data_IF_565831942852
#
_entry.id   IF_565831942852
#
_cell.length_a   1.000
_cell.length_b   1.000
_cell.length_c   1.000
_cell.angle_alpha   90.00
_cell.angle_beta   90.00
_cell.angle_gamma   90.00
#
_symmetry.space_group_name_H-M   'P 1'
#
loop_
_entity.id
_entity.type
_entity.pdbx_description
1 polymer ?
#
# COMPACT_ATOMS: atom_id res chain seq x y z
N UNK A 1 -44.18 35.98 49.08
CA UNK A 1 -43.28 36.08 47.99
C UNK A 1 -42.23 35.30 48.21
N UNK A 2 -42.18 33.87 47.98
CA UNK A 2 -41.29 32.07 47.61
C UNK A 2 -41.37 32.02 46.21
N UNK A 3 -39.61 32.25 46.03
CA UNK A 3 -38.72 31.69 44.90
C UNK A 3 -38.32 30.81 45.31
N UNK A 4 -38.77 29.90 44.05
CA UNK A 4 -38.31 28.51 43.63
C UNK A 4 -37.27 28.12 42.95
N UNK A 5 -36.12 27.99 43.01
CA UNK A 5 -35.06 27.40 42.00
C UNK A 5 -35.15 26.24 42.26
N UNK A 6 -35.30 25.63 40.68
CA UNK A 6 -34.92 24.19 39.90
C UNK A 6 -34.01 24.01 39.45
N UNK A 7 -32.95 23.37 40.06
CA UNK A 7 -31.84 22.52 39.42
C UNK A 7 -32.20 21.52 38.46
N UNK A 8 -31.98 21.46 37.20
CA UNK A 8 -32.03 20.59 36.60
C UNK A 8 -30.84 19.73 36.51
N UNK A 9 -30.47 18.86 37.14
CA UNK A 9 -29.20 18.04 36.84
C UNK A 9 -29.21 17.58 35.50
N UNK A 10 -28.67 18.01 34.25
CA UNK A 10 -28.49 17.33 33.27
C UNK A 10 -28.16 16.18 33.27
N UNK A 11 -28.48 14.75 32.41
CA UNK A 11 -27.89 13.93 32.34
C UNK A 11 -26.86 14.33 30.95
N UNK A 12 -25.83 13.63 31.26
CA UNK A 12 -24.55 13.69 30.42
C UNK A 12 -24.43 12.28 29.89
N UNK A 13 -25.16 12.47 28.83
CA UNK A 13 -24.64 11.74 27.65
C UNK A 13 -22.89 11.54 27.36
N UNK A 14 -22.68 10.20 28.06
CA UNK A 14 -21.25 9.68 27.82
C UNK A 14 -21.11 9.19 26.52
N UNK A 15 -20.69 9.99 25.36
CA UNK A 15 -20.67 9.35 24.03
C UNK A 15 -19.64 8.41 24.31
N UNK A 16 -19.71 7.14 23.56
CA UNK A 16 -19.43 6.08 23.63
C UNK A 16 -17.74 6.51 22.70
N UNK A 17 -16.75 6.52 23.05
CA UNK A 17 -15.42 6.98 22.52
C UNK A 17 -15.04 5.38 21.62
N UNK A 18 -15.28 5.46 20.22
CA UNK A 18 -15.55 4.73 19.19
C UNK A 18 -13.96 4.33 19.38
N UNK A 19 -13.42 3.26 19.59
CA UNK A 19 -11.95 2.48 19.71
C UNK A 19 -11.77 1.99 18.22
N UNK A 20 -10.57 2.84 17.23
CA UNK A 20 -10.10 2.69 16.13
C UNK A 20 -10.31 1.15 16.44
N UNK A 21 -10.37 -0.08 15.96
CA UNK A 21 -10.44 -1.03 15.73
C UNK A 21 -9.19 -1.80 14.58
N UNK A 22 -8.08 -1.76 15.00
CA UNK A 22 -7.20 -2.53 14.15
C UNK A 22 -7.79 -3.42 13.32
N UNK A 23 -7.66 -3.10 12.16
CA UNK A 23 -7.95 -4.77 11.46
C UNK A 23 -6.97 -4.47 10.60
N UNK A 24 -6.78 -6.25 11.22
CA UNK A 24 -5.55 -6.88 10.19
C UNK A 24 -5.93 -6.92 8.69
N UNK A 25 -4.31 -6.52 8.33
CA UNK A 25 -4.56 -6.77 7.07
C UNK A 25 -5.21 -7.23 6.09
N UNK A 26 -6.30 -7.50 5.31
CA UNK A 26 -7.08 -7.92 4.32
C UNK A 26 -6.35 -7.55 2.77
N UNK A 27 -6.26 -8.78 2.41
CA UNK A 27 -5.51 -8.65 0.94
C UNK A 27 -6.35 -9.60 -0.04
N UNK A 28 -6.64 -8.67 -0.85
CA UNK A 28 -7.66 -8.97 -1.65
C UNK A 28 -6.98 -10.17 -3.47
N UNK A 29 -5.65 -9.74 -3.50
CA UNK A 29 -5.14 -10.17 -4.63
C UNK A 29 -4.67 -11.15 -5.01
N UNK A 30 -4.47 -11.91 -4.11
CA UNK A 30 -3.85 -13.38 -4.12
C UNK A 30 -4.28 -14.30 -4.51
N UNK A 31 -5.83 -14.38 -4.34
CA UNK A 31 -6.80 -15.41 -4.03
C UNK A 31 -7.67 -15.42 -4.78
N UNK A 32 -7.90 -13.95 -5.77
CA UNK A 32 -8.95 -13.47 -6.25
C UNK A 32 -10.15 -13.45 -5.29
N UNK A 33 -10.38 -13.76 -4.06
CA UNK A 33 -10.99 -14.04 -2.90
C UNK A 33 -10.33 -13.49 -1.99
N UNK A 34 -11.61 -12.73 -0.96
CA UNK A 34 -10.78 -12.08 0.24
C UNK A 34 -10.03 -12.86 1.16
N UNK A 35 -9.10 -12.70 1.40
CA UNK A 35 -8.55 -13.76 2.68
C UNK A 35 -7.32 -12.99 3.50
N UNK A 36 -7.16 -13.34 4.50
CA UNK A 36 -6.30 -12.59 5.37
C UNK A 36 -4.70 -13.16 5.52
N UNK A 37 -3.97 -12.40 5.39
CA UNK A 37 -2.55 -12.48 5.40
C UNK A 37 -1.93 -13.57 5.84
N UNK A 38 -2.14 -14.20 7.41
CA UNK A 38 -2.20 -14.93 7.82
C UNK A 38 -2.28 -16.49 7.29
N UNK A 39 -3.58 -16.53 6.87
CA UNK A 39 -3.74 -17.40 6.39
C UNK A 39 -3.36 -18.07 4.71
N UNK A 40 -2.36 -17.25 4.16
CA UNK A 40 -1.89 -17.76 2.68
C UNK A 40 -0.26 -17.82 3.26
N UNK A 41 -0.36 -18.84 2.56
CA UNK A 41 1.63 -19.53 2.47
C UNK A 41 2.45 -18.48 1.63
N UNK A 42 2.41 -17.30 1.35
CA UNK A 42 2.68 -16.03 0.95
C UNK A 42 3.00 -15.18 1.76
N UNK A 43 4.16 -14.35 1.34
CA UNK A 43 4.91 -13.09 2.20
C UNK A 43 3.76 -11.66 1.44
N UNK A 44 2.93 -11.01 2.37
CA UNK A 44 2.34 -9.93 1.62
C UNK A 44 2.30 -8.93 2.68
N UNK A 45 3.01 -7.57 1.96
CA UNK A 45 2.88 -6.44 2.60
C UNK A 45 1.78 -5.80 2.04
N UNK A 46 1.04 -4.73 2.59
CA UNK A 46 -0.34 -3.67 2.28
C UNK A 46 0.49 -2.09 2.98
N UNK A 47 0.38 -1.31 1.78
CA UNK A 47 0.41 0.28 2.28
C UNK A 47 -0.83 1.03 1.46
N UNK A 48 -2.10 1.33 2.67
CA UNK A 48 -3.45 1.76 2.36
C UNK A 48 -3.02 2.99 1.75
N UNK A 49 -3.93 3.91 1.38
CA UNK A 49 -3.97 5.27 0.51
C UNK A 49 -3.42 6.12 2.34
N UNK A 50 -3.79 6.20 3.14
CA UNK A 50 -3.08 6.79 4.49
C UNK A 50 -1.92 7.20 4.52
N UNK A 51 -1.00 5.73 4.29
CA UNK A 51 0.25 5.48 4.61
C UNK A 51 0.81 6.36 3.54
N UNK A 52 0.27 6.32 2.10
CA UNK A 52 0.91 6.49 0.92
C UNK A 52 1.29 8.11 0.47
N UNK A 53 -0.27 8.91 1.06
CA UNK A 53 0.01 10.17 0.96
C UNK A 53 0.64 10.67 2.06
N UNK A 54 0.61 10.46 3.97
CA UNK A 54 0.88 10.67 4.76
C UNK A 54 2.85 11.37 4.46
N UNK A 55 2.71 12.92 4.62
CA UNK A 55 3.87 13.18 4.78
C UNK A 55 5.07 13.04 3.22
N UNK A 56 4.37 12.51 2.10
CA UNK A 56 4.73 12.08 0.87
C UNK A 56 4.54 13.38 -0.13
N UNK A 57 5.63 13.22 -1.12
CA UNK A 57 5.31 14.04 -2.82
C UNK A 57 4.43 13.30 -3.59
N UNK A 58 4.51 11.82 -3.40
CA UNK A 58 3.83 11.08 -4.60
C UNK A 58 3.75 11.26 -5.53
N UNK A 59 5.04 11.24 -5.87
CA UNK A 59 5.68 11.43 -7.08
C UNK A 59 6.38 10.28 -7.33
N UNK A 60 7.22 9.31 -6.68
CA UNK A 60 8.05 8.70 -7.00
C UNK A 60 7.51 7.18 -6.05
N UNK A 61 7.58 6.00 -6.98
CA UNK A 61 7.22 4.76 -6.24
C UNK A 61 7.80 4.44 -5.01
N UNK A 62 9.48 4.88 -5.12
CA UNK A 62 10.61 4.89 -3.83
C UNK A 62 9.82 5.14 -2.75
N UNK A 63 8.77 6.23 -2.42
CA UNK A 63 8.02 6.61 -1.19
C UNK A 63 7.68 6.52 -0.48
N UNK A 64 6.56 5.17 -0.90
CA UNK A 64 6.00 4.59 0.09
C UNK A 64 6.58 2.87 -0.24
N UNK A 65 6.87 2.38 -1.56
CA UNK A 65 7.33 1.28 -1.37
C UNK A 65 8.67 0.50 -0.05
N UNK A 66 9.96 2.08 0.03
CA UNK A 66 10.80 1.91 0.65
C UNK A 66 10.77 1.26 2.30
N UNK A 67 9.27 1.55 2.67
CA UNK A 67 8.71 0.95 3.95
C UNK A 67 8.60 -0.64 4.01
N UNK A 68 8.58 -1.44 2.87
CA UNK A 68 8.58 -3.05 2.64
C UNK A 68 9.67 -3.32 2.53
N UNK A 69 10.15 -4.55 3.69
CA UNK A 69 11.11 -5.22 3.52
C UNK A 69 11.16 -6.04 2.39
N UNK A 70 12.73 -6.00 2.10
CA UNK A 70 13.50 -6.72 0.90
C UNK A 70 12.83 -6.37 -0.57
N UNK A 71 11.75 -4.86 -0.86
CA UNK A 71 11.97 -4.43 -1.73
C UNK A 71 13.21 -3.26 -1.51
N UNK A 72 13.49 -2.78 -2.77
CA UNK A 72 14.88 -2.21 -2.56
C UNK A 72 14.44 -1.28 -4.69
N UNK A 73 13.76 -0.26 -4.28
CA UNK A 73 13.64 1.07 -5.56
C UNK A 73 14.81 2.07 -5.79
N UNK A 74 15.40 2.06 -6.46
CA UNK A 74 16.61 2.94 -6.39
C UNK A 74 15.83 4.28 -7.51
N UNK A 75 15.65 5.36 -6.14
CA UNK A 75 15.82 6.67 -7.51
C UNK A 75 16.73 7.36 -8.05
N UNK A 76 16.70 7.56 -8.98
CA UNK A 76 18.45 7.92 -9.61
C UNK A 76 17.47 9.79 -9.95
N UNK A 77 16.45 9.77 -10.06
CA UNK A 77 15.92 11.02 -10.07
C UNK A 77 16.46 11.82 -11.21
N UNK A 78 15.82 10.80 -12.45
CA UNK A 78 15.74 10.60 -13.72
C UNK A 78 14.44 10.28 -14.29
N UNK A 79 13.48 11.24 -14.33
CA UNK A 79 12.32 11.08 -14.92
C UNK A 79 11.77 10.61 -16.54
N UNK A 80 13.07 10.73 -17.13
CA UNK A 80 13.11 10.49 -18.91
C UNK A 80 13.24 8.63 -18.48
N UNK A 81 13.75 8.36 -17.41
CA UNK A 81 13.69 6.83 -17.22
C UNK A 81 13.25 6.52 -15.94
N UNK A 82 12.29 5.20 -16.15
CA UNK A 82 11.81 4.37 -14.18
C UNK A 82 12.90 3.57 -13.75
N UNK A 83 12.19 4.29 -12.55
CA UNK A 83 12.61 3.73 -10.96
C UNK A 83 13.37 2.39 -11.34
N UNK A 84 14.09 2.16 -11.12
CA UNK A 84 15.14 0.81 -10.74
C UNK A 84 14.19 -0.21 -9.52
N UNK A 85 13.02 -0.89 -9.78
CA UNK A 85 12.36 -1.71 -8.26
C UNK A 85 13.42 -3.16 -8.78
N UNK A 86 13.51 -3.53 -7.22
CA UNK A 86 13.87 -5.24 -7.00
C UNK A 86 13.42 -5.57 -5.40
N UNK A 87 13.41 -6.62 -6.02
CA UNK A 87 12.53 -7.28 -4.95
C UNK A 87 13.10 -8.67 -4.45
N UNK A 88 14.16 -9.04 -3.17
CA UNK A 88 14.33 -10.01 -3.19
C UNK A 88 15.92 -10.34 -4.08
N UNK A 89 16.63 -9.31 -4.39
CA UNK A 89 17.42 -9.40 -5.52
C UNK A 89 17.00 -9.99 -7.28
N UNK A 90 15.77 -9.72 -7.35
CA UNK A 90 15.38 -9.77 -8.47
C UNK A 90 15.27 -8.63 -9.33
N UNK A 91 15.78 -8.23 -10.21
CA UNK A 91 15.80 -6.67 -10.88
C UNK A 91 16.52 -6.22 -10.53
N UNK A 92 17.84 -6.83 -9.49
CA UNK A 92 18.51 -5.59 -9.27
C UNK A 92 20.04 -5.29 -10.32
N UNK A 93 19.80 -6.13 -11.02
CA UNK A 93 20.62 -6.60 -11.86
C UNK A 93 20.05 -5.09 -13.45
N UNK A 94 18.89 -5.01 -13.20
CA UNK A 94 18.70 -3.92 -14.00
C UNK A 94 19.19 -2.36 -14.17
N UNK A 95 19.62 -1.66 -14.94
CA UNK A 95 20.14 -0.02 -14.81
C UNK A 95 19.34 0.62 -14.63
N UNK A 96 17.44 0.22 -14.86
CA UNK A 96 16.30 1.33 -14.82
C UNK A 96 15.33 0.40 -15.03
N UNK A 97 14.17 0.71 -14.15
CA UNK A 97 12.92 0.27 -14.59
C UNK A 97 12.96 -1.55 -13.66
N UNK A 98 12.04 -2.06 -14.07
CA UNK A 98 11.74 -3.44 -13.37
C UNK A 98 11.46 -4.32 -14.28
N UNK A 99 12.50 -5.43 -13.92
CA UNK A 99 13.13 -6.70 -14.48
C UNK A 99 12.80 -7.79 -13.68
N UNK A 100 12.09 -9.18 -14.43
CA UNK A 100 11.94 -10.18 -13.59
C UNK A 100 11.08 -9.89 -12.09
N UNK A 101 9.68 -9.24 -12.30
CA UNK A 101 8.67 -8.74 -11.10
C UNK A 101 8.16 -8.30 -12.50
N UNK A 102 6.54 -9.08 -11.61
CA UNK A 102 5.43 -8.84 -12.46
C UNK A 102 4.79 -7.65 -11.55
N UNK A 103 4.38 -6.73 -12.26
CA UNK A 103 3.33 -5.43 -12.01
C UNK A 103 1.93 -5.15 -12.46
N UNK A 104 1.22 -5.23 -11.47
CA UNK A 104 -0.10 -4.94 -11.59
C UNK A 104 -0.93 -3.38 -11.40
N UNK A 105 -1.68 -3.70 -12.47
CA UNK A 105 -2.29 -1.69 -11.81
C UNK A 105 -3.95 -2.57 -12.27
N UNK A 106 -4.78 -2.36 -11.06
CA UNK A 106 -6.26 -3.05 -11.03
C UNK A 106 -6.36 -4.13 -11.51
N UNK A 107 -5.06 -5.05 -11.53
CA UNK A 107 -5.36 -6.52 -11.96
C UNK A 107 -4.95 -6.45 -13.62
N UNK A 108 -4.95 -5.32 -13.73
CA UNK A 108 -3.96 -4.93 -15.25
C UNK A 108 -2.56 -5.37 -15.46
N UNK A 109 -1.89 -6.19 -15.98
CA UNK A 109 -0.27 -6.59 -15.82
C UNK A 109 0.16 -5.01 -16.72
N UNK A 110 0.71 -4.23 -15.96
CA UNK A 110 1.64 -3.48 -16.53
C UNK A 110 3.24 -4.04 -16.44
N UNK A 111 2.94 -5.30 -16.82
CA UNK A 111 4.68 -5.75 -17.27
C UNK A 111 4.44 -5.91 -18.84
N UNK A 112 4.97 -5.94 -19.45
CA UNK A 112 5.44 -6.80 -20.58
C UNK A 112 5.56 -8.05 -21.16
N UNK A 113 5.36 -8.85 -21.85
CA UNK A 113 5.46 -10.06 -22.42
C UNK A 113 6.95 -10.53 -22.12
N UNK A 114 8.25 -9.72 -22.24
CA UNK A 114 9.51 -9.75 -21.98
C UNK A 114 9.98 -9.85 -20.66
N UNK A 115 9.09 -9.63 -19.77
CA UNK A 115 9.37 -9.21 -18.31
C UNK A 115 9.77 -8.21 -17.92
N UNK A 116 9.44 -6.76 -18.92
CA UNK A 116 10.24 -5.55 -18.63
C UNK A 116 8.92 -4.88 -18.05
N UNK A 117 8.70 -4.24 -17.05
CA UNK A 117 7.59 -3.17 -16.17
C UNK A 117 7.94 -2.05 -15.97
N UNK A 118 7.37 -0.91 -16.38
CA UNK A 118 6.82 0.15 -16.12
C UNK A 118 6.24 1.03 -14.85
N UNK A 119 6.90 1.90 -13.90
CA UNK A 119 6.62 2.08 -12.97
C UNK A 119 6.08 3.55 -13.08
N UNK A 120 6.44 4.31 -14.10
CA UNK A 120 5.95 5.60 -14.28
C UNK A 120 4.40 6.14 -14.75
N UNK A 121 3.83 4.48 -15.08
CA UNK A 121 2.43 4.39 -15.56
C UNK A 121 1.33 4.47 -14.01
N UNK A 122 2.24 4.14 -12.50
CA UNK A 122 1.41 4.25 -11.87
C UNK A 122 1.35 5.50 -10.55
N UNK A 123 0.23 6.28 -10.78
CA UNK A 123 -0.32 7.57 -10.24
C UNK A 123 -0.68 7.18 -8.42
N UNK A 124 0.46 7.43 -7.88
CA UNK A 124 0.96 7.58 -6.28
C UNK A 124 -0.96 8.20 -5.92
N UNK A 125 -0.57 9.72 -6.72
CA UNK A 125 -2.25 10.49 -5.77
C UNK A 125 -3.75 9.59 -5.72
N UNK A 126 -4.34 8.79 -6.83
CA UNK A 126 -5.37 7.66 -7.39
C UNK A 126 -4.85 6.46 -6.68
N UNK A 127 -4.13 6.45 -6.51
CA UNK A 127 -4.03 4.89 -5.38
C UNK A 127 -4.50 4.87 -4.39
N UNK A 128 -5.63 3.74 -4.28
CA UNK A 128 -6.23 3.23 -2.91
C UNK A 128 -5.44 2.57 -2.07
N UNK A 129 -4.08 1.79 -2.51
CA UNK A 129 -3.75 0.34 -1.65
C UNK A 129 -2.71 -0.22 -2.76
N UNK A 130 -1.33 -0.60 -2.29
CA UNK A 130 -0.28 -0.75 -2.68
C UNK A 130 -0.50 -2.22 -2.16
N UNK A 131 0.14 -3.30 -2.64
CA UNK A 131 0.26 -4.74 -2.16
C UNK A 131 1.43 -5.34 -2.86
N UNK A 132 2.54 -5.72 -1.86
CA UNK A 132 3.42 -6.24 -3.03
C UNK A 132 3.32 -7.84 -1.92
N UNK A 133 3.44 -8.79 -3.31
CA UNK A 133 3.51 -10.30 -2.66
C UNK A 133 4.71 -10.76 -2.94
N UNK A 134 4.91 -11.39 -2.28
CA UNK A 134 6.93 -11.98 -1.63
C UNK A 134 6.85 -13.47 -1.78
N UNK A 135 7.32 -14.48 -2.62
CA UNK A 135 6.97 -15.95 -2.51
C UNK A 135 7.70 -16.04 -3.91
N UNK A 136 7.38 -17.51 -3.95
CA UNK A 136 7.89 -18.52 -5.62
C UNK A 136 6.02 -18.32 -6.15
N UNK A 137 5.93 -17.20 -6.98
CA UNK A 137 4.89 -17.34 -7.86
C UNK A 137 5.31 -17.88 -9.00
N UNK A 138 4.99 -19.08 -9.34
CA UNK A 138 4.87 -19.65 -10.61
C UNK A 138 4.35 -19.77 -11.48
N UNK A 139 2.87 -19.18 -10.84
CA UNK A 139 1.44 -19.30 -11.54
C UNK A 139 1.03 -18.43 -12.39
#
# INVERSE_FOLDING_TARGET
MRALVLFAAGWSAVAAAQIPQRIDPLVVTATRTEERAFDLPVAIDSIDAAQIQRNQLQVNLSESLSRVPGIVVANRWNYAQDLQVSARGFGARANFGVRGIRLYQDGIPATMPDGQGQTGSFSLVSTQRIEVLRGPFST
#
